data_IF_506809649470
#
_entry.id   IF_506809649470
#
_cell.length_a   1.000
_cell.length_b   1.000
_cell.length_c   1.000
_cell.angle_alpha   90.00
_cell.angle_beta   90.00
_cell.angle_gamma   90.00
#
_symmetry.space_group_name_H-M   'P 1'
#
loop_
_entity.id
_entity.type
_entity.pdbx_description
1 polymer ?
#
# COMPACT_ATOMS: atom_id res chain seq x y z
N UNK A 1 -3.65 31.65 -15.30
CA UNK A 1 -2.72 30.89 -14.59
C UNK A 1 -2.67 30.36 -12.99
N UNK A 2 -3.34 30.90 -12.42
CA UNK A 2 -3.09 30.55 -10.63
C UNK A 2 -3.69 29.17 -10.89
N UNK A 3 -4.70 28.71 -11.38
CA UNK A 3 -5.91 27.37 -11.43
C UNK A 3 -4.88 26.29 -11.33
N UNK A 4 -3.47 26.81 -12.87
CA UNK A 4 -2.85 25.70 -13.45
C UNK A 4 -1.51 25.19 -12.11
N UNK A 5 -1.07 26.10 -11.59
CA UNK A 5 0.07 25.97 -10.73
C UNK A 5 -0.55 25.15 -9.29
N UNK A 6 -1.67 25.57 -9.11
CA UNK A 6 -2.54 24.52 -7.89
C UNK A 6 -2.80 22.81 -8.44
N UNK A 7 -3.18 22.88 -9.84
CA UNK A 7 -3.21 21.52 -10.17
C UNK A 7 -1.72 20.60 -10.01
N UNK A 8 -0.87 21.37 -10.45
CA UNK A 8 0.71 20.76 -10.50
C UNK A 8 0.86 20.74 -8.90
N UNK A 9 0.74 21.37 -8.24
CA UNK A 9 1.11 21.11 -6.73
C UNK A 9 0.41 20.36 -5.81
N UNK A 10 -0.82 20.13 -6.13
CA UNK A 10 -1.51 19.00 -5.96
C UNK A 10 -0.84 17.58 -6.37
N UNK A 11 -0.74 17.22 -7.54
CA UNK A 11 0.17 16.01 -8.25
C UNK A 11 1.34 15.99 -7.31
N UNK A 12 2.16 16.96 -7.41
CA UNK A 12 3.29 16.56 -6.41
C UNK A 12 3.36 16.32 -5.16
N UNK A 13 2.39 17.49 -4.17
CA UNK A 13 2.04 16.51 -3.20
C UNK A 13 1.34 14.97 -2.78
N UNK A 14 0.97 14.68 -4.21
CA UNK A 14 0.17 13.31 -3.70
C UNK A 14 1.38 12.24 -4.19
N UNK A 15 2.36 12.73 -4.95
CA UNK A 15 3.94 12.12 -4.98
C UNK A 15 4.32 12.02 -4.11
N UNK A 16 4.95 12.78 -3.39
CA UNK A 16 5.88 13.12 -2.24
C UNK A 16 5.32 12.71 -1.24
N UNK A 17 3.86 12.38 -0.85
CA UNK A 17 2.62 11.68 -0.15
C UNK A 17 3.20 10.29 0.02
N UNK A 18 2.96 9.73 -1.53
CA UNK A 18 3.29 8.28 -1.72
C UNK A 18 4.66 8.28 -1.47
N UNK A 19 5.50 8.65 -1.79
CA UNK A 19 7.40 8.32 -1.67
C UNK A 19 7.16 8.32 -0.18
N UNK A 20 6.87 9.34 0.57
CA UNK A 20 6.77 9.36 2.18
C UNK A 20 6.39 7.93 2.22
N UNK A 21 5.30 7.65 2.04
CA UNK A 21 4.58 6.29 2.68
C UNK A 21 5.04 5.46 2.70
N UNK A 22 5.93 4.56 1.38
CA UNK A 22 6.87 4.15 0.80
C UNK A 22 8.09 3.77 1.35
N UNK A 23 8.80 4.97 1.67
CA UNK A 23 10.25 5.45 2.90
C UNK A 23 9.54 5.16 4.40
N UNK A 24 9.00 5.46 4.29
CA UNK A 24 7.78 5.45 6.69
C UNK A 24 8.00 3.48 6.50
N UNK A 25 6.75 3.07 5.86
CA UNK A 25 6.98 1.32 5.77
C UNK A 25 7.97 1.01 5.48
N UNK A 26 8.69 1.02 4.75
CA UNK A 26 9.97 0.17 5.27
C UNK A 26 10.93 0.42 5.93
N UNK A 27 10.88 1.78 6.76
CA UNK A 27 11.83 2.04 7.65
C UNK A 27 11.30 1.50 8.83
N UNK A 28 10.07 1.08 8.98
CA UNK A 28 9.32 0.79 10.35
C UNK A 28 8.76 -0.77 9.44
N UNK A 29 9.78 -1.11 9.05
CA UNK A 29 10.25 -3.11 8.20
C UNK A 29 11.13 -3.41 9.28
N UNK A 30 12.10 -1.96 9.06
CA UNK A 30 13.89 -2.42 9.35
C UNK A 30 13.92 -1.93 10.58
N UNK A 31 13.15 -0.71 11.35
CA UNK A 31 12.72 -0.99 12.79
C UNK A 31 12.68 -2.21 13.65
N UNK A 32 11.14 -2.96 13.00
CA UNK A 32 10.76 -3.89 13.49
C UNK A 32 11.54 -5.00 13.70
N UNK A 33 12.20 -5.35 12.74
CA UNK A 33 13.02 -6.57 12.12
C UNK A 33 14.52 -6.40 13.20
N UNK A 34 15.02 -5.44 13.01
CA UNK A 34 16.27 -5.13 14.04
C UNK A 34 16.17 -5.50 15.95
N UNK A 35 14.67 -4.86 15.65
CA UNK A 35 14.03 -5.11 17.14
C UNK A 35 14.02 -6.23 17.31
N UNK A 36 13.03 -6.94 16.29
CA UNK A 36 13.18 -8.66 16.29
C UNK A 36 14.29 -9.55 16.75
N UNK A 37 15.51 -8.89 16.04
CA UNK A 37 16.64 -9.99 15.60
C UNK A 37 17.53 -8.97 17.39
N UNK A 38 17.17 -8.56 18.18
CA UNK A 38 17.62 -7.51 18.80
C UNK A 38 18.95 -7.03 19.17
N UNK A 39 19.07 -6.43 17.54
CA UNK A 39 19.92 -5.33 17.46
C UNK A 39 20.00 -4.10 17.79
N UNK A 40 18.80 -3.66 18.23
CA UNK A 40 18.26 -2.55 19.17
C UNK A 40 18.95 -2.53 19.72
N UNK A 41 19.66 -2.06 20.42
CA UNK A 41 20.66 -2.10 21.67
C UNK A 41 20.11 -1.02 22.62
N UNK A 42 19.48 0.34 22.05
CA UNK A 42 18.75 0.78 23.46
C UNK A 42 17.59 1.60 22.35
N UNK A 43 16.01 0.65 22.69
CA UNK A 43 15.43 1.24 21.61
C UNK A 43 14.34 2.76 22.12
N UNK A 44 14.61 3.74 21.13
CA UNK A 44 14.29 5.35 21.47
C UNK A 44 12.40 5.49 21.22
N UNK A 45 11.70 6.04 21.98
CA UNK A 45 10.11 6.48 21.99
C UNK A 45 9.82 6.44 19.83
N UNK A 46 10.45 6.65 19.34
CA UNK A 46 10.43 6.68 17.95
C UNK A 46 10.04 5.58 17.27
N UNK A 47 11.23 4.21 17.70
CA UNK A 47 11.44 2.87 17.41
C UNK A 47 10.21 2.45 17.87
N UNK A 48 9.74 2.70 18.98
CA UNK A 48 8.52 2.10 19.21
C UNK A 48 6.83 2.43 18.19
N UNK A 49 7.31 3.56 18.20
CA UNK A 49 6.14 4.62 17.11
C UNK A 49 6.10 3.68 16.27
N UNK A 50 7.30 3.27 15.63
CA UNK A 50 7.36 2.55 14.23
C UNK A 50 6.89 1.45 14.22
N UNK A 51 7.25 0.62 15.31
CA UNK A 51 7.06 -0.66 15.45
C UNK A 51 5.30 -1.08 15.51
N UNK A 52 4.96 -0.28 16.52
CA UNK A 52 3.25 -0.02 16.42
C UNK A 52 2.40 0.67 15.03
N UNK A 53 3.09 1.44 14.20
CA UNK A 53 2.84 1.93 13.16
C UNK A 53 2.65 0.95 11.66
N UNK A 54 3.93 0.42 11.86
CA UNK A 54 3.91 -0.85 11.09
C UNK A 54 2.33 -1.73 10.28
N UNK A 55 1.82 -2.56 11.46
CA UNK A 55 0.45 -2.71 11.16
C UNK A 55 -0.68 -1.92 10.61
N UNK A 56 -0.60 -0.61 10.99
CA UNK A 56 -1.41 0.11 10.51
C UNK A 56 -0.78 0.35 9.12
N UNK A 57 0.07 0.78 8.64
CA UNK A 57 0.66 0.97 7.43
C UNK A 57 0.40 -0.29 6.73
N UNK A 58 0.86 -1.34 7.27
CA UNK A 58 0.41 -2.80 6.48
C UNK A 58 -1.45 -3.16 6.08
N UNK A 59 -2.30 -1.99 6.99
CA UNK A 59 -3.29 -2.29 6.67
C UNK A 59 -3.79 -1.50 5.63
N UNK A 60 -3.22 -0.10 5.75
CA UNK A 60 -4.07 0.96 4.95
C UNK A 60 -3.09 0.18 3.54
N UNK A 61 -2.00 -0.63 3.48
CA UNK A 61 -1.68 -0.89 2.29
C UNK A 61 -2.18 -1.68 1.61
N UNK A 62 -2.62 -2.66 2.47
CA UNK A 62 -3.90 -4.20 1.79
C UNK A 62 -4.64 -3.38 1.52
N UNK A 63 -5.30 -2.74 2.11
CA UNK A 63 -6.38 -1.72 1.74
C UNK A 63 -6.62 -0.78 0.53
N UNK A 64 -5.45 -0.18 0.22
CA UNK A 64 -5.14 0.98 -0.86
C UNK A 64 -4.49 0.46 -1.99
N UNK A 65 -3.42 -0.50 -1.75
CA UNK A 65 -2.66 -1.02 -3.16
C UNK A 65 -2.47 -2.02 -3.66
N UNK A 66 -2.93 -3.41 -2.34
CA UNK A 66 -3.00 -5.07 -2.50
C UNK A 66 -3.46 -5.34 -3.74
N UNK A 67 -3.03 -6.11 -5.10
CA UNK A 67 -3.45 -7.28 -5.93
C UNK A 67 -4.37 -7.94 -5.27
N UNK A 68 -4.91 -7.96 -3.68
CA UNK A 68 -5.44 -9.48 -3.06
C UNK A 68 -6.77 -8.53 -2.99
N UNK A 69 -7.04 -7.51 -3.63
CA UNK A 69 -8.29 -6.34 -3.24
C UNK A 69 -9.46 -7.15 -4.07
N UNK A 70 -10.89 -7.42 -3.14
CA UNK A 70 -12.00 -8.25 -3.52
C UNK A 70 -12.45 -7.68 -4.79
N UNK A 71 -12.40 -6.74 -5.39
CA UNK A 71 -12.32 -6.23 -6.88
C UNK A 71 -11.13 -6.45 -7.81
N UNK A 72 -10.26 -7.27 -7.17
CA UNK A 72 -9.31 -8.11 -8.49
C UNK A 72 -10.04 -8.60 -9.65
N UNK A 73 -9.84 -7.99 -10.85
CA UNK A 73 -10.52 -8.28 -12.46
C UNK A 73 -9.24 -9.47 -12.91
N UNK A 74 -8.00 -9.34 -11.99
CA UNK A 74 -6.94 -9.79 -12.36
C UNK A 74 -7.30 -11.90 -12.21
N UNK A 75 -7.73 -11.79 -10.96
CA UNK A 75 -7.76 -13.26 -10.57
C UNK A 75 -9.44 -13.39 -11.09
N UNK A 76 -9.96 -12.78 -12.07
CA UNK A 76 -10.97 -14.09 -12.73
C UNK A 76 -10.61 -14.18 -13.51
N UNK A 77 -11.06 -15.49 -13.86
CA UNK A 77 -10.85 -16.22 -15.07
C UNK A 77 -11.98 -15.87 -16.28
N UNK A 78 -10.67 -15.32 -17.34
CA UNK A 78 -11.20 -14.99 -18.51
C UNK A 78 -12.98 -15.28 -18.78
N UNK A 79 -13.32 -14.31 -18.90
CA UNK A 79 -14.60 -14.19 -19.26
C UNK A 79 -14.74 -15.28 -20.61
N UNK A 80 -15.73 -16.42 -20.65
CA UNK A 80 -14.94 -17.55 -21.86
C UNK A 80 -16.16 -17.05 -22.55
N UNK A 81 -16.18 -16.14 -24.04
CA UNK A 81 -16.86 -15.83 -25.34
C UNK A 81 -17.69 -17.41 -25.52
N UNK A 82 -17.04 -18.65 -25.15
CA UNK A 82 -17.95 -19.27 -25.88
C UNK A 82 -18.93 -20.40 -24.81
N UNK A 83 -19.55 -19.72 -23.90
CA UNK A 83 -20.79 -19.86 -23.58
C UNK A 83 -21.73 -19.92 -24.26
N UNK A 84 -21.83 -19.99 -25.52
CA UNK A 84 -23.26 -19.70 -26.24
C UNK A 84 -24.19 -20.13 -25.46
N UNK A 85 -25.14 -19.60 -24.68
CA UNK A 85 -26.59 -20.23 -24.87
C UNK A 85 -27.01 -20.90 -25.75
N UNK A 86 -26.80 -22.29 -25.64
CA UNK A 86 -27.84 -22.97 -26.04
C UNK A 86 -28.83 -23.09 -25.39
N UNK A 87 -30.31 -22.45 -25.54
CA UNK A 87 -31.72 -22.95 -25.05
C UNK A 87 -31.68 -24.07 -25.60
N UNK A 88 -31.73 -25.58 -25.46
CA UNK A 88 -32.10 -26.33 -25.65
C UNK A 88 -31.47 -27.86 -25.59
N UNK A 89 -31.59 -28.19 -24.17
CA UNK A 89 -31.97 -29.88 -24.59
C UNK A 89 -32.75 -29.84 -22.91
#
# INVERSE_FOLDING_TARGET
>A
MAEQRLKWWTIFARVLLGVAFVALFLDSIATTVHWWRGQLGAPTVIDWIEIGLLPVLLLVYLRYFSVLRPDCNACQPPRDPSRRDHPGV
#
